data_IF_242965699862
#
_entry.id   IF_242965699862
#
_cell.length_a   1.000
_cell.length_b   1.000
_cell.length_c   1.000
_cell.angle_alpha   90.00
_cell.angle_beta   90.00
_cell.angle_gamma   90.00
#
_symmetry.space_group_name_H-M   'P 1'
#
loop_
_entity.id
_entity.type
_entity.pdbx_description
1 polymer ?
#
# COMPACT_ATOMS: atom_id res chain seq x y z
N UNK A 1 28.41 7.00 -14.49
CA UNK A 1 27.58 7.68 -14.12
C UNK A 1 27.99 8.70 -12.92
N UNK A 2 28.17 9.82 -12.83
CA UNK A 2 28.09 10.74 -11.21
C UNK A 2 26.98 9.99 -10.87
N UNK A 3 27.52 9.36 -9.56
CA UNK A 3 26.40 9.02 -8.12
C UNK A 3 26.19 10.35 -7.75
N UNK A 4 25.29 11.10 -7.58
CA UNK A 4 24.78 12.13 -6.96
C UNK A 4 24.11 11.94 -5.92
N UNK A 5 25.28 12.41 -4.29
CA UNK A 5 24.88 11.80 -2.98
C UNK A 5 23.52 12.77 -3.12
N UNK A 6 22.25 12.53 -2.66
CA UNK A 6 21.18 13.14 -2.01
C UNK A 6 21.39 13.66 -0.49
N UNK A 7 20.86 14.60 -0.18
CA UNK A 7 20.37 15.02 1.10
C UNK A 7 18.81 15.11 1.21
N UNK A 8 18.20 14.72 2.25
CA UNK A 8 16.98 14.76 2.90
C UNK A 8 16.83 16.48 2.28
N UNK A 9 17.11 17.83 2.07
CA UNK A 9 16.60 18.89 1.78
C UNK A 9 16.44 18.77 0.26
N UNK A 10 17.17 17.73 -0.68
CA UNK A 10 16.57 17.70 -1.86
C UNK A 10 15.41 17.44 -2.17
N UNK A 11 14.48 16.40 -1.32
CA UNK A 11 13.35 15.89 -1.33
C UNK A 11 12.23 16.93 -0.62
N UNK A 12 12.85 17.83 -0.16
CA UNK A 12 11.97 18.86 0.28
C UNK A 12 11.84 20.02 -1.01
N UNK A 13 10.16 20.08 -0.36
CA UNK A 13 9.56 21.58 -1.21
C UNK A 13 10.01 22.74 -0.46
N UNK A 14 9.83 23.62 -0.78
CA UNK A 14 9.10 25.36 -0.14
C UNK A 14 8.28 25.77 -0.01
N UNK A 15 6.89 24.47 0.24
CA UNK A 15 5.65 24.36 0.66
C UNK A 15 5.71 24.49 2.38
N UNK A 16 5.01 25.10 3.17
CA UNK A 16 4.47 24.96 4.53
C UNK A 16 3.89 24.03 4.61
N UNK A 17 4.65 22.83 5.24
CA UNK A 17 3.60 22.12 5.84
C UNK A 17 2.46 22.27 6.90
N UNK A 18 0.97 21.76 6.66
CA UNK A 18 -0.09 22.16 6.96
C UNK A 18 -0.72 21.24 7.68
N UNK A 19 -0.18 20.25 8.54
CA UNK A 19 -0.44 19.37 9.12
C UNK A 19 -0.32 20.16 10.39
N UNK A 20 -0.93 19.56 11.96
CA UNK A 20 -1.34 19.89 12.70
C UNK A 20 0.02 19.73 13.66
N UNK A 21 0.45 20.72 14.79
CA UNK A 21 1.74 20.98 15.75
C UNK A 21 1.91 18.99 16.08
N UNK A 22 2.69 18.25 16.20
CA UNK A 22 3.12 17.53 16.86
C UNK A 22 2.14 15.98 16.18
N UNK A 23 1.48 16.15 15.10
CA UNK A 23 1.10 15.11 13.73
C UNK A 23 1.87 13.96 13.81
N UNK A 24 1.86 12.70 13.90
CA UNK A 24 2.80 11.97 13.41
C UNK A 24 3.17 11.75 11.56
N UNK A 25 2.44 12.39 10.77
CA UNK A 25 2.52 12.64 9.55
C UNK A 25 3.59 13.50 9.59
N UNK A 26 4.29 14.30 10.20
CA UNK A 26 5.85 14.86 9.64
C UNK A 26 6.96 14.03 10.10
N UNK A 27 6.18 12.95 11.21
CA UNK A 27 7.56 11.74 11.33
C UNK A 27 7.64 10.90 10.19
N UNK A 28 5.90 10.54 9.60
CA UNK A 28 7.03 9.87 8.39
C UNK A 28 7.20 10.32 7.07
N UNK A 29 6.97 11.88 6.75
CA UNK A 29 7.42 12.64 5.65
C UNK A 29 8.74 12.86 5.98
N UNK A 30 9.81 12.75 7.16
CA UNK A 30 11.22 12.63 7.70
C UNK A 30 11.44 11.72 7.05
N UNK A 31 10.74 10.48 7.84
CA UNK A 31 11.77 9.15 7.27
C UNK A 31 11.77 9.04 5.79
N UNK A 32 10.37 8.91 5.31
CA UNK A 32 10.48 8.60 3.67
C UNK A 32 11.47 9.67 3.23
N UNK A 33 11.83 10.75 3.64
CA UNK A 33 12.33 11.92 2.60
C UNK A 33 14.31 11.83 3.16
N UNK A 34 14.50 11.00 4.26
CA UNK A 34 15.58 11.07 4.63
C UNK A 34 16.14 9.25 3.76
N UNK A 35 15.15 8.66 3.60
CA UNK A 35 14.98 7.20 2.95
C UNK A 35 15.48 7.06 1.69
N UNK A 36 15.05 8.21 0.58
CA UNK A 36 14.99 8.87 -0.32
C UNK A 36 16.02 9.06 -0.80
N UNK A 37 17.22 9.99 0.37
CA UNK A 37 18.23 10.84 0.21
C UNK A 37 19.42 9.21 0.70
N UNK A 38 19.09 8.35 0.67
CA UNK A 38 19.99 7.35 0.31
C UNK A 38 20.68 6.36 -0.63
N UNK A 39 19.56 6.83 -1.49
CA UNK A 39 18.69 6.01 -2.76
C UNK A 39 20.11 6.40 -4.03
N UNK A 40 21.05 5.76 -4.88
CA UNK A 40 21.15 6.28 -5.70
C UNK A 40 20.54 6.12 -6.88
N UNK A 41 19.60 6.91 -6.99
CA UNK A 41 18.39 7.29 -7.76
C UNK A 41 18.22 8.93 -8.10
N UNK A 42 17.86 9.52 -9.34
CA UNK A 42 17.23 10.33 -9.59
C UNK A 42 15.85 10.97 -8.73
N UNK A 43 15.45 12.44 -8.02
CA UNK A 43 13.89 12.59 -7.64
C UNK A 43 13.02 12.21 -8.64
N UNK A 44 13.47 12.95 -10.01
CA UNK A 44 12.44 12.82 -11.15
C UNK A 44 12.33 11.31 -11.55
N UNK A 45 12.45 10.48 -10.38
CA UNK A 45 12.44 9.15 -11.32
C UNK A 45 11.05 8.54 -10.10
N UNK A 46 11.42 9.17 -8.97
CA UNK A 46 10.16 9.21 -7.96
C UNK A 46 8.72 9.78 -8.37
N UNK A 47 7.47 9.07 -7.98
CA UNK A 47 6.31 9.79 -8.11
C UNK A 47 5.33 8.98 -6.61
N UNK A 48 4.84 10.50 -6.32
CA UNK A 48 4.00 9.63 -5.28
C UNK A 48 2.51 10.53 -5.49
N UNK A 49 1.36 9.26 -5.17
CA UNK A 49 0.03 9.15 -5.51
C UNK A 49 -0.85 9.45 -4.49
N UNK A 50 -1.44 10.40 -3.98
CA UNK A 50 -2.03 10.58 -2.90
C UNK A 50 -3.72 10.43 -3.41
N UNK A 51 -4.52 10.08 -2.41
CA UNK A 51 -6.10 10.50 -2.22
C UNK A 51 -6.79 11.33 -1.63
N UNK A 52 -7.49 11.54 -0.46
CA UNK A 52 -7.87 12.62 0.29
C UNK A 52 -7.55 12.32 1.40
N UNK A 53 -7.34 12.91 2.70
CA UNK A 53 -6.97 12.82 3.77
C UNK A 53 -5.88 14.23 4.45
N UNK A 54 -5.53 13.75 5.72
CA UNK A 54 -4.49 14.13 6.44
C UNK A 54 -3.10 14.35 5.36
N UNK A 55 -3.07 12.85 5.26
CA UNK A 55 -1.63 12.06 4.98
C UNK A 55 -1.63 12.21 3.07
N UNK A 56 -2.71 12.69 2.49
CA UNK A 56 -3.03 12.54 1.11
C UNK A 56 -2.39 14.90 1.08
N UNK A 57 -1.86 14.89 1.93
CA UNK A 57 -0.89 16.31 1.35
C UNK A 57 0.69 16.16 1.16
N UNK A 58 0.88 14.54 1.67
CA UNK A 58 1.93 14.05 1.19
C UNK A 58 2.93 14.84 0.21
N UNK A 59 2.21 14.48 -0.98
CA UNK A 59 2.71 15.02 -2.55
C UNK A 59 3.63 17.22 -2.66
N UNK A 60 2.58 17.41 -2.10
CA UNK A 60 3.23 18.77 -1.25
C UNK A 60 3.94 19.14 -1.23
N UNK A 61 4.80 18.26 -0.52
CA UNK A 61 5.83 17.95 0.56
C UNK A 61 7.07 17.41 0.22
N UNK A 62 6.93 16.79 -1.03
CA UNK A 62 7.83 16.36 -1.84
C UNK A 62 8.64 16.97 -3.30
N UNK A 63 9.56 17.15 -2.99
CA UNK A 63 10.09 17.36 -4.44
C UNK A 63 10.91 16.49 -5.44
N UNK A 64 9.36 15.69 -5.78
CA UNK A 64 9.60 14.69 -6.95
C UNK A 64 8.16 14.94 -7.57
N UNK A 65 7.62 14.01 -8.70
CA UNK A 65 6.54 14.23 -8.93
C UNK A 65 5.28 13.55 -8.16
N UNK A 66 4.60 14.28 -8.33
CA UNK A 66 3.27 13.69 -7.92
C UNK A 66 1.89 14.06 -8.20
N UNK A 67 1.14 13.51 -7.69
CA UNK A 67 -0.49 13.67 -8.16
C UNK A 67 -1.12 13.62 -6.66
N UNK A 68 -2.16 15.34 -6.42
CA UNK A 68 -3.14 14.81 -5.39
C UNK A 68 -4.45 14.37 -6.18
N UNK A 69 -4.84 13.23 -5.96
CA UNK A 69 -5.91 12.68 -6.81
C UNK A 69 -7.48 12.67 -5.95
N UNK A 70 -8.41 12.32 -6.43
CA UNK A 70 -9.66 12.10 -5.78
C UNK A 70 -9.42 11.14 -4.90
N UNK A 71 -10.24 11.05 -3.79
CA UNK A 71 -11.19 10.22 -2.80
C UNK A 71 -10.98 8.53 -3.46
N UNK A 72 -10.05 7.92 -2.52
CA UNK A 72 -9.64 6.41 -2.78
C UNK A 72 -9.22 6.53 -3.80
N UNK A 73 -8.86 6.96 -4.81
CA UNK A 73 -8.32 6.30 -6.13
C UNK A 73 -7.04 6.54 -7.25
N UNK A 74 -5.83 6.47 -5.74
CA UNK A 74 -4.80 6.85 -5.86
C UNK A 74 -4.30 5.68 -5.74
N UNK A 75 -4.80 4.19 -5.91
CA UNK A 75 -4.17 3.35 -6.38
C UNK A 75 -4.40 2.69 -7.80
N UNK A 76 -5.87 3.48 -8.42
CA UNK A 76 -5.82 3.17 -9.58
C UNK A 76 -5.39 3.97 -10.68
N UNK A 77 -4.88 5.47 -10.30
CA UNK A 77 -4.17 6.34 -10.95
C UNK A 77 -3.06 5.80 -10.72
N UNK A 78 -2.09 5.58 -9.66
CA UNK A 78 -0.51 4.96 -9.78
C UNK A 78 -0.64 3.81 -10.39
N UNK A 79 -1.71 2.67 -10.38
CA UNK A 79 -1.84 1.36 -11.79
C UNK A 79 -1.57 1.97 -12.81
N UNK A 80 -2.36 2.83 -13.44
CA UNK A 80 -1.95 3.65 -14.54
C UNK A 80 -0.28 4.03 -14.99
N UNK A 81 0.17 4.68 -14.39
CA UNK A 81 1.24 5.27 -14.43
C UNK A 81 2.42 4.05 -14.46
N UNK A 82 2.35 3.09 -13.60
CA UNK A 82 2.98 1.85 -13.31
C UNK A 82 3.21 1.15 -14.19
N UNK A 83 2.17 0.80 -15.10
CA UNK A 83 1.83 0.23 -16.39
C UNK A 83 2.43 0.74 -17.14
N UNK A 84 2.39 2.38 -17.94
CA UNK A 84 3.03 3.01 -18.96
C UNK A 84 4.36 3.56 -18.82
N UNK A 85 5.07 3.84 -17.56
CA UNK A 85 5.98 3.84 -17.05
C UNK A 85 6.90 2.84 -16.03
N UNK A 86 7.41 1.74 -16.16
CA UNK A 86 7.81 0.98 -15.62
C UNK A 86 9.03 1.55 -14.79
N UNK A 87 9.97 1.93 -15.45
CA UNK A 87 11.42 2.75 -15.07
C UNK A 87 10.90 3.10 -13.58
N UNK A 88 9.56 3.80 -12.78
CA UNK A 88 9.57 5.08 -12.29
C UNK A 88 8.99 4.44 -11.06
N UNK A 89 10.02 5.10 -9.94
CA UNK A 89 9.30 4.53 -8.59
C UNK A 89 8.34 4.89 -8.13
N UNK A 90 7.12 4.07 -7.89
CA UNK A 90 5.54 5.14 -7.96
C UNK A 90 5.22 4.29 -6.31
N UNK A 91 4.75 5.49 -6.18
CA UNK A 91 4.30 5.50 -4.21
C UNK A 91 3.38 5.95 -4.11
N UNK A 92 2.35 5.43 -3.61
CA UNK A 92 0.54 5.53 -3.11
C UNK A 92 0.62 6.05 -1.37
N UNK A 93 0.51 7.16 -1.30
CA UNK A 93 -0.11 7.64 -0.15
C UNK A 93 -1.65 7.63 0.40
N UNK A 94 -1.76 6.91 1.23
CA UNK A 94 -3.60 7.26 1.66
C UNK A 94 -3.89 7.23 3.20
N UNK A 95 -4.68 7.29 3.61
CA UNK A 95 -5.00 7.53 4.66
C UNK A 95 -6.39 6.07 5.32
N UNK A 96 -6.23 5.44 6.10
CA UNK A 96 -7.50 4.27 6.66
C UNK A 96 -8.95 4.65 5.76
N UNK A 97 -9.15 5.65 6.26
CA UNK A 97 -10.31 6.21 5.72
C UNK A 97 -10.20 6.53 4.13
N UNK A 98 -9.38 6.65 3.55
CA UNK A 98 -9.30 7.26 2.08
C UNK A 98 -8.88 5.50 1.39
N UNK A 99 -8.24 4.66 2.16
CA UNK A 99 -7.94 3.56 1.31
C UNK A 99 -9.02 2.37 1.44
N UNK A 100 -9.93 2.64 2.50
CA UNK A 100 -10.20 1.52 2.99
C UNK A 100 -12.16 1.15 3.40
N UNK A 101 -12.43 3.03 2.91
CA UNK A 101 -13.69 3.33 2.89
C UNK A 101 -13.90 3.25 1.22
N UNK A 102 -13.76 4.19 0.37
CA UNK A 102 -14.46 4.46 -0.92
C UNK A 102 -13.10 4.25 -1.91
N UNK A 103 -12.40 3.74 -1.35
CA UNK A 103 -10.83 3.30 -1.83
C UNK A 103 -10.89 1.80 -1.92
N UNK A 104 -11.22 0.86 -1.00
CA UNK A 104 -11.81 -0.34 -1.24
C UNK A 104 -10.87 -1.24 -2.22
N UNK A 105 -12.12 -0.72 -3.49
CA UNK A 105 -12.01 -1.51 -4.19
C UNK A 105 -10.55 -1.73 -5.12
N UNK A 106 -10.13 -0.26 -5.01
CA UNK A 106 -9.14 0.20 -6.27
C UNK A 106 -7.83 -0.51 -5.48
N UNK A 107 -7.63 -0.67 -4.14
CA UNK A 107 -6.60 -1.24 -2.86
C UNK A 107 -6.64 -2.44 -3.31
N UNK A 108 -7.95 -3.47 -3.28
CA UNK A 108 -8.07 -4.97 -2.87
C UNK A 108 -7.16 -5.18 -5.01
N UNK A 109 -7.62 -4.76 -5.68
CA UNK A 109 -7.31 -4.90 -7.34
C UNK A 109 -5.82 -4.60 -7.78
N UNK A 110 -5.33 -3.27 -7.20
CA UNK A 110 -3.60 -3.29 -7.04
C UNK A 110 -3.34 -4.36 -6.44
N UNK A 111 -3.60 -4.63 -5.37
CA UNK A 111 -2.58 -5.99 -4.20
C UNK A 111 -2.86 -7.11 -5.96
N UNK A 112 -3.88 -7.65 -5.56
CA UNK A 112 -3.97 -8.89 -6.58
C UNK A 112 -3.51 -9.11 -7.34
N UNK A 113 -3.92 -7.57 -8.19
CA UNK A 113 -2.69 -7.88 -9.79
C UNK A 113 -1.31 -7.85 -9.38
N UNK A 114 -1.11 -7.67 -8.04
CA UNK A 114 0.57 -7.08 -8.00
C UNK A 114 1.08 -6.25 -9.03
N UNK A 115 0.79 -5.11 -9.01
CA UNK A 115 0.70 -4.03 -9.63
C UNK A 115 2.10 -3.23 -8.71
N UNK A 116 3.40 -3.51 -9.25
CA UNK A 116 4.56 -2.63 -8.54
C UNK A 116 4.40 -1.41 -8.33
N UNK A 117 4.06 -1.02 -6.80
CA UNK A 117 3.25 0.23 -6.36
C UNK A 117 3.78 0.14 -4.86
N UNK A 118 4.42 1.13 -4.34
CA UNK A 118 4.57 1.14 -2.71
C UNK A 118 3.43 1.77 -2.13
N UNK A 119 2.53 1.38 -1.77
CA UNK A 119 1.51 1.94 -0.59
C UNK A 119 1.64 1.72 0.51
N UNK A 120 1.65 3.47 1.50
CA UNK A 120 1.82 3.75 2.50
C UNK A 120 0.33 3.97 3.10
N UNK A 121 -0.21 3.51 3.70
CA UNK A 121 -1.42 3.26 4.51
C UNK A 121 -0.81 3.72 5.67
N UNK A 122 -1.73 5.34 6.15
CA UNK A 122 -1.18 5.90 7.70
C UNK A 122 -2.72 6.02 7.73
N UNK A 123 -2.42 4.83 9.19
CA UNK A 123 -3.64 4.86 9.71
C UNK A 123 -3.64 5.30 11.07
N UNK A 124 -4.44 6.15 11.32
CA UNK A 124 -4.77 6.91 12.69
C UNK A 124 -6.14 6.36 13.13
N UNK A 125 -6.98 5.54 12.71
CA UNK A 125 -8.10 5.07 13.32
C UNK A 125 -8.88 6.42 13.28
N UNK A 126 -9.18 7.61 12.74
CA UNK A 126 -10.13 8.89 12.88
C UNK A 126 -10.04 9.13 11.15
N UNK A 127 -11.60 10.04 10.92
CA UNK A 127 -11.37 10.97 9.67
C UNK A 127 -10.87 12.36 10.36
N UNK A 128 -9.57 12.70 10.51
CA UNK A 128 -8.76 14.37 11.07
C UNK A 128 -9.23 15.35 9.73
N UNK A 129 -9.07 14.77 9.03
CA UNK A 129 -9.00 16.60 8.04
C UNK A 129 -10.64 16.73 7.87
N UNK A 130 -11.35 15.96 8.09
CA UNK A 130 -13.05 16.08 8.79
C UNK A 130 -13.46 16.59 9.63
N UNK A 131 -12.56 16.83 10.78
CA UNK A 131 -12.66 16.82 12.05
C UNK A 131 -13.22 15.93 13.01
N UNK A 132 -12.98 14.90 12.54
CA UNK A 132 -12.95 13.88 13.67
C UNK A 132 -14.42 12.42 13.50
N UNK A 133 -14.32 12.58 12.36
CA UNK A 133 -15.60 11.14 11.95
C UNK A 133 -14.68 9.88 12.33
N UNK A 134 -15.65 9.04 13.12
CA UNK A 134 -14.79 7.55 13.07
C UNK A 134 -14.83 7.06 11.61
N UNK A 135 -13.64 6.40 11.92
CA UNK A 135 -12.92 5.68 10.28
C UNK A 135 -13.41 4.13 10.00
N UNK A 136 -13.16 3.23 8.87
CA UNK A 136 -13.27 1.81 8.65
C UNK A 136 -12.05 1.37 10.04
N UNK A 137 -11.43 1.69 10.51
CA UNK A 137 -10.29 1.45 11.04
C UNK A 137 -10.27 1.46 13.10
N UNK A 138 -11.19 2.58 12.85
CA UNK A 138 -11.75 2.75 14.50
C UNK A 138 -12.56 2.13 15.39
N UNK A 139 -12.51 2.04 16.59
CA UNK A 139 -12.68 0.58 17.67
C UNK A 139 -13.77 1.05 17.86
N UNK A 140 -14.94 -0.17 17.82
CA UNK A 140 -16.25 -0.39 18.29
C UNK A 140 -16.72 0.52 19.45
N UNK A 141 -17.60 1.85 19.24
CA UNK A 141 -18.06 2.23 20.38
C UNK A 141 -17.71 3.36 20.17
N UNK A 142 -16.50 4.07 19.35
CA UNK A 142 -15.98 4.95 18.99
C UNK A 142 -16.84 6.01 19.02
N UNK A 143 -16.56 7.27 20.17
CA UNK A 143 -17.88 8.07 20.72
C UNK A 143 -16.79 9.37 19.55
N UNK A 144 -17.38 10.58 18.67
CA UNK A 144 -17.81 11.25 17.76
C UNK A 144 -18.52 12.09 18.05
N UNK A 145 -18.26 13.57 17.24
CA UNK A 145 -19.02 14.33 17.13
C UNK A 145 -20.45 14.22 16.35
N UNK A 146 -20.25 13.50 15.65
CA UNK A 146 -21.24 13.01 14.19
C UNK A 146 -22.02 11.63 14.93
N UNK A 147 -21.29 10.81 15.51
CA UNK A 147 -21.25 9.63 16.36
C UNK A 147 -21.49 9.34 17.80
N UNK A 148 -22.77 10.36 18.27
CA UNK A 148 -22.21 10.40 19.79
C UNK A 148 -22.62 9.13 20.95
N UNK A 149 -23.72 8.31 19.85
CA UNK A 149 -23.83 6.50 20.30
C UNK A 149 -22.72 5.82 20.63
N UNK A 150 -21.76 6.05 19.66
CA UNK A 150 -20.42 5.15 19.29
C UNK A 150 -20.52 4.80 17.69
N UNK A 151 -19.79 4.20 17.87
CA UNK A 151 -19.94 4.03 16.30
C UNK A 151 -20.12 2.24 16.40
N UNK A 152 -20.57 1.42 15.71
CA UNK A 152 -21.57 0.19 15.40
C UNK A 152 -20.93 -0.64 14.57
N UNK A 153 -20.17 -0.24 14.12
CA UNK A 153 -19.19 -1.03 12.91
C UNK A 153 -18.01 -1.67 13.29
N UNK A 154 -17.81 -2.75 12.89
CA UNK A 154 -16.93 -3.95 12.74
C UNK A 154 -15.53 -3.60 11.82
N UNK A 155 -14.20 -2.87 13.19
CA UNK A 155 -13.24 -2.47 12.54
C UNK A 155 -12.68 -3.16 11.08
N UNK A 156 -12.07 -2.59 10.25
CA UNK A 156 -11.32 -3.64 9.20
C UNK A 156 -9.92 -3.41 9.90
N UNK A 157 -9.24 -5.07 9.80
CA UNK A 157 -7.78 -5.15 10.28
C UNK A 157 -6.79 -4.63 7.99
N UNK A 158 -6.07 -4.16 8.26
CA UNK A 158 -6.03 -3.59 7.19
C UNK A 158 -4.85 -4.54 6.77
N UNK A 159 -3.71 -5.08 7.21
CA UNK A 159 -3.19 -6.67 7.02
C UNK A 159 -3.66 -7.24 6.64
N UNK A 160 -4.82 -7.82 7.55
CA UNK A 160 -5.43 -8.98 7.06
C UNK A 160 -5.82 -8.50 5.75
N UNK A 161 -6.96 -7.58 5.08
CA UNK A 161 -7.18 -7.44 3.70
C UNK A 161 -6.08 -7.49 3.18
N UNK A 162 -4.87 -6.47 3.25
CA UNK A 162 -4.05 -7.17 2.29
C UNK A 162 -3.59 -8.70 1.91
N UNK A 163 -3.60 -9.19 2.97
CA UNK A 163 -3.03 -10.65 2.90
C UNK A 163 -4.05 -11.65 2.23
N UNK A 164 -5.51 -11.19 2.47
CA UNK A 164 -6.48 -11.28 1.64
C UNK A 164 -6.36 -11.48 0.39
N UNK A 165 -6.23 -10.42 0.13
CA UNK A 165 -5.66 -9.50 -1.24
C UNK A 165 -4.97 -10.43 -2.02
N UNK A 166 -4.52 -10.95 -1.59
CA UNK A 166 -3.10 -11.73 -2.21
C UNK A 166 -1.50 -10.70 -2.03
N UNK A 167 -1.85 -9.84 -1.75
CA UNK A 167 -0.16 -9.16 -1.46
C UNK A 167 1.45 -9.47 -1.50
N UNK A 168 1.85 -9.25 -2.48
CA UNK A 168 3.14 -10.17 -2.22
C UNK A 168 4.09 -9.87 -1.17
N UNK A 169 4.09 -8.24 -0.47
CA UNK A 169 4.77 -7.67 0.50
C UNK A 169 3.58 -7.15 1.63
N UNK A 170 3.54 -7.51 2.64
CA UNK A 170 2.88 -7.01 3.97
C UNK A 170 3.30 -6.75 5.09
N UNK A 171 3.47 -5.45 5.57
CA UNK A 171 4.19 -5.06 6.65
C UNK A 171 3.56 -3.79 7.20
N UNK A 172 3.88 -3.74 8.60
CA UNK A 172 3.60 -2.82 9.86
C UNK A 172 4.23 -2.42 10.23
N UNK A 173 4.19 -0.79 10.49
CA UNK A 173 5.40 -0.38 11.54
C UNK A 173 4.56 1.24 11.89
N UNK A 174 5.48 1.82 12.94
CA UNK A 174 5.00 2.72 13.30
C UNK A 174 5.67 4.07 13.27
N UNK A 175 4.88 5.39 13.48
CA UNK A 175 5.41 6.75 12.95
C UNK A 175 6.40 7.10 13.80
N UNK A 176 6.16 7.02 14.96
CA UNK A 176 7.42 7.16 15.73
C UNK A 176 8.70 6.00 15.88
N UNK A 177 8.52 4.95 15.00
CA UNK A 177 10.07 4.29 15.39
C UNK A 177 10.59 4.24 14.07
N UNK A 178 11.41 5.34 13.66
CA UNK A 178 12.25 6.26 12.83
C UNK A 178 12.72 5.09 12.30
N UNK A 179 13.96 3.66 12.61
CA UNK A 179 15.01 3.00 12.37
C UNK A 179 13.83 1.53 11.78
N UNK A 180 12.88 0.82 12.31
CA UNK A 180 12.16 0.14 11.91
C UNK A 180 11.24 0.70 10.77
N UNK A 181 10.62 1.80 10.63
CA UNK A 181 9.76 2.27 9.72
C UNK A 181 11.20 2.59 7.99
N UNK A 182 12.45 2.98 8.49
CA UNK A 182 13.32 3.01 7.81
C UNK A 182 13.64 1.53 6.53
N UNK A 183 14.19 0.17 7.82
CA UNK A 183 14.34 -0.64 7.18
C UNK A 183 13.15 -1.33 6.78
N UNK A 184 11.57 -0.92 7.30
CA UNK A 184 10.11 -1.49 6.24
C UNK A 184 10.35 -0.82 5.07
N UNK A 185 10.85 0.98 4.84
CA UNK A 185 10.94 1.36 3.59
C UNK A 185 11.86 1.04 2.12
N UNK A 186 13.12 0.24 3.17
CA UNK A 186 14.08 -0.36 2.48
C UNK A 186 13.52 -1.65 1.46
N UNK A 187 12.91 -2.38 2.37
CA UNK A 187 12.36 -4.29 2.19
C UNK A 187 11.59 -4.01 1.18
N UNK A 188 10.48 -2.38 1.32
CA UNK A 188 9.12 -2.27 0.33
C UNK A 188 10.06 -1.95 -0.79
N UNK A 189 10.84 -1.00 -0.82
CA UNK A 189 11.39 -0.44 -2.29
C UNK A 189 12.43 -1.74 -3.43
N UNK A 190 13.00 -1.94 -2.32
CA UNK A 190 13.41 -3.79 -2.97
C UNK A 190 12.66 -4.84 -3.78
N UNK A 191 11.43 -4.26 -3.22
CA UNK A 191 10.57 -5.76 -3.37
C UNK A 191 9.73 -5.36 -4.74
N UNK A 192 9.98 -6.22 -5.77
CA UNK A 192 9.04 -6.33 -7.28
C UNK A 192 7.65 -6.55 -6.82
N UNK A 193 7.10 -5.64 -6.57
CA UNK A 193 5.34 -5.70 -7.31
C UNK A 193 4.53 -5.30 -5.96
N UNK A 194 3.60 -5.03 -5.63
CA UNK A 194 2.71 -4.35 -4.79
C UNK A 194 3.12 -4.60 -3.10
N UNK A 195 3.94 -3.58 -2.63
CA UNK A 195 4.03 -3.28 -1.63
C UNK A 195 2.88 -2.48 -0.47
N UNK A 196 2.34 -3.40 0.12
CA UNK A 196 1.68 -2.65 1.10
C UNK A 196 2.14 -2.38 3.50
N UNK A 197 2.09 -1.40 2.70
CA UNK A 197 2.69 -1.08 4.61
C UNK A 197 2.04 0.09 5.17
N UNK A 198 1.19 -0.45 6.58
CA UNK A 198 0.59 -0.17 7.27
C UNK A 198 1.26 0.83 8.41
N UNK A 199 1.44 2.35 8.57
CA UNK A 199 1.92 2.83 9.02
C UNK A 199 0.74 3.47 10.89
N UNK A 200 0.97 2.73 11.94
CA UNK A 200 0.23 3.55 12.90
C UNK A 200 1.13 4.73 13.19
N UNK A 201 -0.31 5.97 12.96
CA UNK A 201 0.18 7.32 13.32
C UNK A 201 -0.57 7.99 14.03
N UNK A 202 0.16 8.41 14.77
CA UNK A 202 -1.48 9.31 16.02
C UNK A 202 -1.46 10.80 15.11
N UNK A 203 -2.63 10.98 15.51
CA UNK A 203 -3.60 12.04 15.30
C UNK A 203 -3.44 12.62 16.86
N UNK A 204 -3.08 13.35 17.41
CA UNK A 204 -2.61 14.40 18.14
C UNK A 204 -3.77 14.92 19.00
N UNK A 205 -4.97 15.42 17.53
CA UNK A 205 -6.07 17.01 17.83
C UNK A 205 -7.34 15.76 18.02
N UNK A 206 -7.37 14.29 17.15
CA UNK A 206 -9.24 14.06 17.24
C UNK A 206 -8.84 12.38 17.92
N UNK A 207 -7.41 11.84 17.99
CA UNK A 207 -7.47 10.72 18.18
C UNK A 207 -5.95 10.30 19.03
N UNK A 208 -5.74 11.43 20.01
CA UNK A 208 -4.69 11.24 20.65
C UNK A 208 -4.39 10.53 21.31
N UNK A 209 -3.23 9.75 21.16
CA UNK A 209 -2.55 8.33 22.30
C UNK A 209 -3.28 6.87 21.82
N UNK A 210 -4.10 7.26 20.89
CA UNK A 210 -4.72 5.93 19.99
C UNK A 210 -3.85 4.92 20.07
N UNK A 211 -2.69 4.76 20.07
CA UNK A 211 -1.38 3.67 20.15
C UNK A 211 -0.48 3.67 20.91
N UNK A 212 -0.78 4.46 22.19
CA UNK A 212 -0.51 4.72 23.40
C UNK A 212 0.48 3.04 24.00
N UNK A 213 -0.50 2.06 23.58
CA UNK A 213 -0.16 0.41 23.95
C UNK A 213 1.33 0.08 23.74
N UNK A 214 1.45 0.86 22.11
CA UNK A 214 2.89 0.11 21.44
C UNK A 214 4.01 1.44 21.45
N UNK A 215 3.32 2.52 21.68
CA UNK A 215 4.43 3.48 21.87
C UNK A 215 4.96 4.27 23.12
N UNK A 216 4.16 3.96 24.23
CA UNK A 216 4.57 4.20 25.61
C UNK A 216 5.65 3.61 25.98
N UNK A 217 6.62 4.24 27.09
CA UNK A 217 7.08 3.37 27.59
C UNK A 217 7.36 2.21 28.30
N UNK A 218 6.70 2.03 28.93
CA UNK A 218 6.29 0.77 29.73
C UNK A 218 5.47 -0.08 29.09
N UNK A 219 3.98 0.31 28.55
CA UNK A 219 3.18 -0.29 27.80
C UNK A 219 4.05 -1.20 26.30
N UNK A 220 4.47 -0.46 25.35
CA UNK A 220 5.51 -1.21 24.72
C UNK A 220 6.25 -2.34 24.41
N UNK A 221 6.93 -2.63 26.02
CA UNK A 221 7.76 -4.08 26.25
C UNK A 221 6.87 -5.39 26.29
N UNK A 222 5.34 -5.09 26.65
CA UNK A 222 4.65 -5.80 27.08
C UNK A 222 3.78 -6.26 25.60
N UNK A 223 3.85 -4.79 24.75
CA UNK A 223 2.85 -5.19 23.69
C UNK A 223 3.08 -5.49 22.36
N UNK A 224 4.44 -4.89 21.72
CA UNK A 224 5.36 -5.22 20.53
C UNK A 224 5.78 -6.68 20.49
N UNK A 225 5.37 -6.99 19.35
CA UNK A 225 5.39 -8.36 19.00
C UNK A 225 6.50 -8.20 17.92
N UNK A 226 8.04 -8.01 17.40
CA UNK A 226 8.62 -7.53 16.61
C UNK A 226 8.69 -9.18 15.73
N UNK A 227 8.43 -9.10 14.30
CA UNK A 227 8.53 -9.88 13.34
C UNK A 227 9.77 -9.49 12.57
N UNK A 228 11.06 -10.70 13.05
CA UNK A 228 12.25 -11.10 12.58
C UNK A 228 12.01 -12.24 11.21
N UNK A 229 12.76 -12.31 10.46
CA UNK A 229 12.54 -13.37 9.46
C UNK A 229 13.51 -14.19 10.19
N UNK A 230 13.16 -15.94 10.14
CA UNK A 230 14.17 -16.75 10.76
C UNK A 230 14.02 -17.06 12.65
N UNK A 231 13.71 -16.06 13.12
CA UNK A 231 13.78 -15.93 14.52
C UNK A 231 12.40 -16.11 15.18
N UNK A 232 12.58 -17.18 16.46
CA UNK A 232 11.46 -17.25 17.37
C UNK A 232 10.59 -15.98 17.73
N UNK A 233 9.39 -16.02 17.20
CA UNK A 233 8.39 -15.00 17.75
C UNK A 233 8.38 -15.36 19.30
N UNK A 234 9.11 -13.99 20.15
CA UNK A 234 9.26 -14.11 21.56
C UNK A 234 8.81 -12.75 21.73
N UNK A 235 7.96 -12.15 23.06
CA UNK A 235 8.09 -10.46 23.31
C UNK A 235 8.28 -10.73 24.84
N UNK A 236 7.54 -9.39 25.34
CA UNK A 236 7.46 -9.20 26.51
C UNK A 236 9.01 -8.84 27.49
N UNK A 237 9.05 -8.39 28.79
CA UNK A 237 9.95 -8.31 29.37
C UNK A 237 10.75 -9.57 29.76
N UNK A 238 12.59 -9.75 29.92
CA UNK A 238 13.09 -10.94 29.64
C UNK A 238 12.29 -12.26 28.33
N UNK A 239 11.87 -11.62 27.66
CA UNK A 239 11.22 -12.87 26.12
C UNK A 239 10.21 -13.91 27.13
N UNK A 240 9.06 -13.58 27.85
CA UNK A 240 8.37 -13.99 28.89
C UNK A 240 7.33 -14.86 28.17
N UNK A 241 6.62 -14.10 27.41
CA UNK A 241 5.63 -14.47 26.29
C UNK A 241 5.92 -15.26 24.84
N UNK A 242 5.72 -16.13 24.31
CA UNK A 242 5.33 -16.66 22.78
C UNK A 242 4.31 -16.63 22.18
N UNK A 243 4.47 -16.64 20.91
CA UNK A 243 3.34 -16.66 19.61
C UNK A 243 3.57 -18.54 19.32
N UNK A 244 2.72 -19.35 19.41
CA UNK A 244 2.49 -20.85 18.79
C UNK A 244 1.27 -20.85 17.81
N UNK A 245 1.61 -21.62 17.27
CA UNK A 245 0.16 -22.15 16.15
C UNK A 245 -0.70 -23.09 16.90
N UNK A 246 -2.32 -22.87 17.39
CA UNK A 246 -2.86 -23.92 17.74
C UNK A 246 -3.71 -23.89 16.51
N UNK A 247 -3.49 -25.28 15.33
CA UNK A 247 -4.36 -25.31 14.30
C UNK A 247 -3.80 -24.25 13.67
N UNK A 248 -5.08 -23.19 12.95
CA UNK A 248 -5.09 -22.28 12.28
C UNK A 248 -4.94 -21.44 13.04
N UNK A 249 -4.72 -21.09 14.34
CA UNK A 249 -4.66 -19.98 15.40
C UNK A 249 -3.36 -19.63 15.64
N UNK A 250 -2.94 -18.27 15.64
CA UNK A 250 -1.83 -17.89 16.17
C UNK A 250 -2.17 -17.30 18.06
N UNK A 251 -1.72 -18.04 18.74
CA UNK A 251 -1.84 -17.97 20.23
C UNK A 251 -0.60 -17.25 21.30
N UNK A 252 -0.83 -16.39 21.92
CA UNK A 252 -0.23 -15.92 22.68
C UNK A 252 0.40 -16.55 24.04
N UNK A 253 1.69 -17.15 24.46
CA UNK A 253 1.49 -18.19 25.43
C UNK A 253 2.51 -17.55 26.72
N UNK A 254 2.93 -18.21 28.13
CA UNK A 254 3.49 -17.97 28.24
C UNK A 254 5.24 -18.89 28.30
N UNK A 255 5.80 -18.72 27.35
CA UNK A 255 7.32 -19.45 27.52
C UNK A 255 7.60 -20.11 27.84
N UNK A 256 7.46 -20.31 29.32
CA UNK A 256 8.14 -21.20 30.12
C UNK A 256 6.49 -22.48 30.24
N UNK A 257 5.71 -22.15 29.72
CA UNK A 257 4.91 -23.26 29.61
C UNK A 257 4.80 -24.26 28.24
N UNK A 258 5.23 -23.84 27.47
CA UNK A 258 5.39 -24.58 26.30
C UNK A 258 6.94 -24.96 25.95
N UNK A 259 7.24 -26.26 25.06
CA UNK A 259 8.45 -26.92 24.58
C UNK A 259 8.62 -25.41 23.57
N UNK A 260 10.52 -25.23 22.94
CA UNK A 260 10.89 -24.45 22.42
C UNK A 260 10.73 -24.67 21.29
N UNK A 261 10.45 -25.54 20.66
CA UNK A 261 10.20 -26.20 19.61
C UNK A 261 8.20 -26.06 19.06
N UNK A 262 7.79 -25.42 19.83
CA UNK A 262 6.21 -25.69 19.83
C UNK A 262 6.36 -23.79 19.31
N UNK A 263 7.40 -23.13 19.67
CA UNK A 263 7.25 -21.86 19.33
C UNK A 263 7.35 -21.47 17.73
N UNK A 264 6.65 -20.06 17.62
CA UNK A 264 6.53 -20.27 16.11
C UNK A 264 8.09 -19.88 15.51
N UNK A 265 8.54 -19.90 14.81
CA UNK A 265 9.22 -19.40 13.92
C UNK A 265 8.96 -18.71 12.57
N UNK A 266 9.37 -17.15 12.78
CA UNK A 266 8.47 -16.45 11.72
C UNK A 266 9.16 -16.59 10.15
N UNK A 267 8.36 -16.43 9.15
CA UNK A 267 9.25 -17.05 8.00
C UNK A 267 8.28 -16.21 6.78
N UNK A 268 8.59 -14.63 6.65
CA UNK A 268 8.36 -14.08 5.70
C UNK A 268 7.51 -14.34 4.19
N UNK A 269 8.70 -15.23 4.51
CA UNK A 269 9.31 -15.75 2.86
C UNK A 269 7.80 -17.00 2.08
N UNK A 270 7.23 -17.12 3.23
CA UNK A 270 6.02 -18.03 2.81
C UNK A 270 4.81 -17.93 1.62
N UNK A 271 5.07 -18.85 0.71
CA UNK A 271 4.09 -18.75 -0.61
C UNK A 271 2.35 -18.59 -0.07
N UNK A 272 2.27 -19.85 0.91
CA UNK A 272 0.80 -19.37 1.85
C UNK A 272 0.61 -18.52 2.76
N UNK A 273 -0.68 -17.34 2.48
CA UNK A 273 -0.76 -16.84 3.56
C UNK A 273 -1.21 -16.96 4.97
N UNK A 274 -1.49 -17.99 5.14
CA UNK A 274 -2.10 -18.68 6.52
C UNK A 274 -1.77 -18.43 7.93
N UNK A 275 -0.44 -18.46 7.71
CA UNK A 275 0.27 -17.86 9.01
C UNK A 275 0.42 -16.61 9.19
N UNK A 276 0.80 -16.23 8.12
CA UNK A 276 0.76 -14.20 8.18
C UNK A 276 -0.50 -14.03 8.54
N UNK A 277 -1.66 -14.43 8.17
CA UNK A 277 -2.76 -14.31 8.32
C UNK A 277 -3.50 -14.10 9.76
N UNK A 278 -2.84 -15.47 10.42
CA UNK A 278 -2.94 -16.25 11.82
C UNK A 278 -2.43 -14.82 12.62
N UNK A 279 -1.41 -14.51 12.38
CA UNK A 279 -0.60 -13.29 12.86
C UNK A 279 -0.85 -12.47 12.91
N UNK A 280 -1.30 -11.76 11.68
CA UNK A 280 -2.49 -10.25 11.36
C UNK A 280 -3.65 -10.30 12.29
N UNK A 281 -4.32 -11.23 13.27
CA UNK A 281 -4.84 -10.96 13.86
C UNK A 281 -5.07 -11.62 15.52
N UNK A 282 -3.81 -11.78 15.79
CA UNK A 282 -3.62 -11.66 17.40
C UNK A 282 -3.63 -10.92 18.65
N UNK A 283 -3.97 -9.73 17.57
CA UNK A 283 -4.76 -8.63 18.47
C UNK A 283 -6.30 -7.79 17.49
N UNK A 284 -7.03 -7.68 18.04
CA UNK A 284 -8.32 -7.23 17.58
C UNK A 284 -8.15 -5.36 17.65
N UNK A 285 -6.82 -5.28 16.16
CA UNK A 285 -6.23 -3.54 16.53
C UNK A 285 -4.80 -3.51 17.49
N UNK A 286 -4.73 -2.33 17.53
CA UNK A 286 -3.27 -1.83 18.59
C UNK A 286 -3.81 -1.87 19.70
N UNK A 287 -4.45 -2.37 20.40
CA UNK A 287 -5.31 -2.39 21.93
C UNK A 287 -4.52 -3.75 22.54
N UNK A 288 -3.41 -4.07 22.37
CA UNK A 288 -3.04 -5.19 23.09
C UNK A 288 -1.84 -5.89 22.17
N UNK A 289 -0.89 -6.59 22.60
CA UNK A 289 -0.11 -7.27 21.95
C UNK A 289 0.14 -6.88 20.00
N UNK A 290 0.78 -6.47 19.50
CA UNK A 290 0.57 -6.59 18.29
C UNK A 290 1.95 -6.69 17.35
N UNK A 291 1.93 -7.88 16.16
CA UNK A 291 2.79 -7.58 15.54
C UNK A 291 2.96 -6.54 14.63
N UNK A 292 4.86 -6.03 14.71
CA UNK A 292 5.24 -5.31 14.06
C UNK A 292 6.58 -5.57 12.94
N UNK A 293 6.17 -5.80 11.47
CA UNK A 293 7.35 -5.95 11.14
C UNK A 293 6.95 -6.39 9.49
N UNK A 294 8.31 -7.15 8.84
CA UNK A 294 7.36 -7.89 7.59
C UNK A 294 6.52 -9.04 7.82
N UNK A 295 5.25 -9.31 7.12
CA UNK A 295 4.50 -10.40 7.43
C UNK A 295 4.13 -11.19 6.89
N UNK A 296 4.33 -10.86 5.03
CA UNK A 296 5.11 -11.50 4.19
C UNK A 296 5.39 -10.57 2.72
N UNK A 297 6.90 -11.30 2.40
CA UNK A 297 7.63 -11.08 0.91
C UNK A 297 7.81 -12.27 0.21
N UNK A 298 7.30 -12.51 -0.67
CA UNK A 298 7.10 -13.78 -1.30
C UNK A 298 7.23 -13.24 -3.09
N UNK A 299 7.86 -13.89 -3.71
CA UNK A 299 8.31 -13.03 -5.37
C UNK A 299 6.98 -13.70 -6.59
N UNK A 300 6.48 -13.00 -6.83
CA UNK A 300 5.14 -13.27 -8.29
C UNK A 300 5.31 -12.28 -9.20
N UNK A 301 5.49 -12.72 -10.64
CA UNK A 301 5.83 -11.62 -11.89
C UNK A 301 4.76 -10.97 -11.38
N UNK A 302 5.24 -9.14 -11.83
CA UNK A 302 4.31 -8.11 -11.79
C UNK A 302 3.22 -8.25 -12.66
N UNK A 303 2.19 -7.34 -13.14
CA UNK A 303 1.25 -7.40 -13.53
C UNK A 303 1.48 -6.32 -15.02
N UNK A 304 2.90 -5.55 -15.01
CA UNK A 304 3.59 -4.81 -15.56
C UNK A 304 4.65 -5.75 -16.43
N UNK A 305 5.18 -6.72 -16.20
CA UNK A 305 5.67 -7.58 -16.65
C UNK A 305 5.25 -8.56 -17.81
N UNK A 306 4.11 -9.10 -17.15
CA UNK A 306 3.29 -9.55 -17.56
C UNK A 306 2.69 -9.02 -18.87
N UNK A 307 2.13 -7.62 -18.46
CA UNK A 307 1.86 -7.04 -19.84
C UNK A 307 2.55 -6.97 -21.29
N UNK A 308 3.91 -6.36 -20.38
CA UNK A 308 4.92 -6.32 -21.82
C UNK A 308 5.42 -7.64 -22.27
N UNK A 309 5.37 -8.67 -21.72
CA UNK A 309 5.30 -10.36 -22.30
C UNK A 309 3.85 -10.28 -23.44
N UNK A 310 2.99 -10.06 -23.14
CA UNK A 310 2.13 -10.17 -23.92
C UNK A 310 2.01 -9.08 -25.18
N UNK A 311 2.31 -7.95 -25.19
CA UNK A 311 2.64 -7.31 -25.99
C UNK A 311 3.98 -7.70 -27.38
N UNK A 312 4.79 -7.85 -26.45
CA UNK A 312 6.21 -8.24 -26.88
C UNK A 312 5.43 -9.55 -27.85
N UNK A 313 4.88 -10.20 -27.45
CA UNK A 313 4.33 -11.60 -27.88
C UNK A 313 3.40 -11.33 -29.28
N UNK A 314 2.42 -10.11 -29.33
CA UNK A 314 1.43 -9.91 -29.95
C UNK A 314 2.63 -9.17 -31.03
N UNK A 315 3.51 -8.52 -31.25
CA UNK A 315 4.12 -7.52 -31.83
C UNK A 315 5.06 -8.78 -32.89
N UNK A 316 5.65 -9.89 -32.02
CA UNK A 316 6.02 -10.57 -33.01
C UNK A 316 5.27 -11.76 -33.70
N UNK A 317 4.04 -12.00 -33.73
CA UNK A 317 3.03 -12.76 -34.39
C UNK A 317 2.17 -11.36 -35.15
N UNK A 318 2.08 -10.25 -34.85
CA UNK A 318 1.23 -9.29 -35.71
C UNK A 318 1.82 -8.49 -36.57
N UNK A 319 3.43 -7.88 -35.69
CA UNK A 319 4.08 -6.39 -36.24
C UNK A 319 3.50 -5.60 -35.50
N UNK A 320 4.22 -4.76 -35.79
CA UNK A 320 4.08 -3.74 -35.21
C UNK A 320 2.68 -2.93 -35.36
N UNK A 321 1.71 -2.60 -33.77
CA UNK A 321 0.68 -1.78 -34.51
C UNK A 321 0.52 -0.46 -35.48
N UNK A 322 -0.66 -0.04 -35.84
CA UNK A 322 -0.91 1.01 -36.73
C UNK A 322 -2.05 1.38 -35.95
N UNK A 323 -2.02 2.63 -34.77
CA UNK A 323 -3.61 3.55 -34.63
C UNK A 323 -3.92 4.20 -35.28
N UNK A 324 -3.69 4.83 -36.55
CA UNK A 324 -4.64 5.46 -37.49
C UNK A 324 -5.24 4.27 -38.04
N UNK A 325 -4.69 3.14 -38.68
CA UNK A 325 -5.62 2.04 -38.84
C UNK A 325 -6.62 1.49 -38.13
N UNK A 326 -6.00 1.59 -36.90
CA UNK A 326 -7.44 0.89 -35.52
C UNK A 326 -8.59 1.64 -35.70
N UNK A 327 -8.10 3.10 -35.53
CA UNK A 327 -9.13 4.23 -35.43
C UNK A 327 -10.11 4.23 -36.38
N UNK A 328 -9.66 3.93 -37.55
CA UNK A 328 -10.36 4.21 -39.13
C UNK A 328 -10.93 2.91 -39.08
N UNK A 329 -10.48 1.50 -38.78
CA UNK A 329 -11.26 0.41 -38.90
C UNK A 329 -13.19 -0.19 -38.61
N UNK A 330 -13.66 0.86 -37.54
CA UNK A 330 -14.97 0.95 -37.89
C UNK A 330 -15.80 1.93 -38.44
N UNK A 331 -15.15 2.34 -39.60
CA UNK A 331 -16.24 3.25 -40.43
C UNK A 331 -15.95 4.59 -39.46
N UNK A 332 -15.37 5.76 -40.20
CA UNK A 332 -15.43 7.16 -39.55
C UNK A 332 -15.40 7.51 -40.62
N UNK A 333 -15.81 9.26 -40.02
CA UNK A 333 -16.34 10.42 -41.20
C UNK A 333 -15.25 11.49 -40.47
N UNK A 334 -15.24 12.03 -42.14
CA UNK A 334 -14.42 13.87 -42.07
C UNK A 334 -15.77 14.76 -42.03
N UNK A 335 -15.04 15.77 -41.15
CA UNK A 335 -16.15 16.94 -41.17
C UNK A 335 -15.23 18.05 -41.85
N UNK A 336 -15.93 18.81 -43.10
CA UNK A 336 -15.79 19.50 -44.14
C UNK A 336 -15.86 21.09 -42.81
N UNK A 337 -15.36 21.69 -43.49
CA UNK A 337 -15.27 22.95 -42.96
C UNK A 337 -16.65 23.92 -42.90
N UNK A 338 -17.60 23.15 -43.96
CA UNK A 338 -19.20 23.74 -43.83
C UNK A 338 -20.18 23.18 -42.94
N UNK A 339 -19.21 22.03 -42.20
CA UNK A 339 -19.92 21.00 -41.39
C UNK A 339 -20.52 19.87 -42.03
N UNK A 340 -20.25 19.46 -43.19
CA UNK A 340 -20.78 18.35 -43.46
C UNK A 340 -19.95 16.98 -43.34
N UNK A 341 -20.79 15.87 -43.37
CA UNK A 341 -20.38 14.87 -42.92
C UNK A 341 -20.05 14.10 -44.18
N UNK A 342 -19.14 12.90 -44.33
CA UNK A 342 -18.66 12.58 -45.26
C UNK A 342 -18.15 11.10 -44.54
N UNK A 343 -18.52 10.11 -44.67
CA UNK A 343 -18.31 8.83 -44.30
C UNK A 343 -16.92 8.14 -45.54
N UNK A 344 -16.15 7.88 -44.34
CA UNK A 344 -14.97 6.99 -44.74
C UNK A 344 -15.35 5.39 -45.13
N UNK A 345 -15.84 4.97 -46.28
CA UNK A 345 -15.75 3.22 -45.86
C UNK A 345 -14.34 3.06 -45.60
N UNK A 346 -14.05 2.43 -44.65
CA UNK A 346 -13.03 1.45 -44.51
C UNK A 346 -13.06 0.52 -45.30
N UNK A 347 -12.10 -0.04 -46.14
CA UNK A 347 -11.34 -0.91 -46.96
C UNK A 347 -11.62 -2.09 -45.75
N UNK A 348 -12.44 -2.97 -45.98
CA UNK A 348 -12.75 -4.45 -44.84
C UNK A 348 -11.90 -5.02 -45.93
N UNK A 349 -10.41 -5.34 -46.13
CA UNK A 349 -9.72 -6.40 -46.75
C UNK A 349 -9.37 -7.69 -45.23
N UNK A 350 -10.52 -8.02 -45.27
CA UNK A 350 -10.51 -9.28 -44.22
C UNK A 350 -11.04 -10.58 -45.90
N UNK A 351 -10.17 -11.07 -45.74
CA UNK A 351 -10.09 -12.80 -46.59
C UNK A 351 -11.46 -13.37 -46.04
N UNK A 352 -12.60 -13.28 -46.28
CA UNK A 352 -13.60 -14.35 -45.65
C UNK A 352 -12.95 -15.86 -45.75
N UNK A 353 -12.81 -16.37 -44.74
CA UNK A 353 -12.76 -18.29 -44.64
C UNK A 353 -13.56 -18.63 -44.21
N UNK A 354 -14.46 -19.02 -45.86
CA UNK A 354 -15.36 -19.75 -45.58
C UNK A 354 -15.26 -20.86 -44.87
N UNK A 355 -16.03 -21.49 -43.50
CA UNK A 355 -16.38 -22.81 -43.13
C UNK A 355 -17.58 -22.70 -42.60
N UNK A 356 -18.83 -23.18 -43.03
CA UNK A 356 -19.84 -23.36 -42.71
C UNK A 356 -19.88 -25.12 -42.32
N UNK A 357 -21.14 -25.02 -41.40
CA UNK A 357 -21.32 -26.65 -41.13
C UNK A 357 -21.15 -26.99 -40.03
N UNK A 358 -21.57 -27.15 -38.93
CA UNK A 358 -23.27 -27.79 -38.52
C UNK A 358 -23.47 -28.10 -37.26
N UNK A 359 -24.33 -28.31 -36.65
CA UNK A 359 -24.71 -28.92 -35.48
C UNK A 359 -24.65 -28.48 -33.99
#
# INVERSE_FOLDING_TARGET
MTTTAHTRADFQTDQEVRWCPGCGDYTILASVQNFLATLDRPREEFVFISGIGCSSRFPYYMNTYGMHSIHGRAPAVASGISVTRPDLSVWVITGDGDALSIGGNHLIHALRRNVNLKILLFNNQIYGLTKGQYSPTSEPGKRTKSSPAGSIDHPFNPVSLALGAEATFVARTLDMDRNHTTEILEAAYEHEGAAFIEIYQNCNVFNDKAFIQLTGKEERVHNRINLEHGKPITFGPDDEKAVILDGAEAKIVDRASVDASSILIHDETRPDPTVAFALSRLSHGPYGPTPLGIFRRVKRPTYEAQLEYQVAAAKAKQGEGDLAALIRSYGTWTVDADGNTHESNGSSSNGAGSNGQGR
#
